data_IF_992102597890
#
_entry.id   IF_992102597890
#
_cell.length_a   1.000
_cell.length_b   1.000
_cell.length_c   1.000
_cell.angle_alpha   90.00
_cell.angle_beta   90.00
_cell.angle_gamma   90.00
#
_symmetry.space_group_name_H-M   'P 1'
#
loop_
_entity.id
_entity.type
_entity.pdbx_description
1 polymer ?
#
# COMPACT_ATOMS: atom_id res chain seq x y z
N UNK A 1 32.07 -9.65 -3.14
CA UNK A 1 31.41 -8.73 -3.37
C UNK A 1 31.26 -8.10 -1.88
N UNK A 2 31.00 -6.60 -2.14
CA UNK A 2 30.35 -6.14 -1.00
C UNK A 2 28.62 -6.51 -1.39
N UNK A 3 27.52 -7.23 -0.31
CA UNK A 3 26.51 -7.22 -0.07
C UNK A 3 26.02 -6.12 0.19
N UNK A 4 24.50 -5.87 -0.49
CA UNK A 4 23.57 -5.06 -0.47
C UNK A 4 21.90 -5.22 0.16
N UNK A 5 21.53 -4.43 0.42
CA UNK A 5 20.24 -4.81 1.11
C UNK A 5 19.25 -4.13 0.35
N UNK A 6 18.27 -4.91 -0.28
CA UNK A 6 17.35 -4.20 -1.31
C UNK A 6 15.93 -4.90 -1.08
N UNK A 7 15.19 -4.35 -1.95
CA UNK A 7 13.62 -4.75 -1.72
C UNK A 7 13.93 -5.51 -3.34
N UNK A 8 13.13 -6.64 -3.50
CA UNK A 8 13.03 -7.54 -3.97
C UNK A 8 11.83 -7.89 -4.78
N UNK A 9 11.36 -7.24 -5.73
CA UNK A 9 10.00 -7.99 -6.40
C UNK A 9 10.09 -9.05 -7.61
N UNK A 10 9.36 -10.02 -7.48
CA UNK A 10 9.26 -11.58 -8.28
C UNK A 10 8.08 -11.21 -8.71
N UNK A 11 8.39 -11.49 -10.28
CA UNK A 11 6.56 -12.17 -11.22
C UNK A 11 6.99 -13.15 -11.58
N UNK A 12 5.82 -14.07 -11.19
CA UNK A 12 6.17 -15.31 -11.85
C UNK A 12 4.59 -15.69 -13.24
N UNK A 13 5.03 -14.98 -14.21
CA UNK A 13 4.32 -15.35 -15.57
C UNK A 13 3.90 -16.29 -16.55
N UNK A 14 2.75 -16.97 -16.58
CA UNK A 14 2.44 -18.05 -17.21
C UNK A 14 1.35 -17.76 -18.62
N UNK A 15 1.30 -16.44 -18.37
CA UNK A 15 0.43 -15.83 -19.76
C UNK A 15 1.22 -15.27 -20.58
N UNK A 16 0.44 -15.36 -22.06
CA UNK A 16 1.23 -14.42 -22.69
C UNK A 16 1.03 -12.79 -22.97
N UNK A 17 0.10 -12.40 -22.41
CA UNK A 17 -0.33 -11.22 -22.14
C UNK A 17 -0.56 -10.80 -20.42
N UNK A 18 0.59 -10.91 -19.94
CA UNK A 18 0.53 -10.26 -18.47
C UNK A 18 0.07 -8.53 -17.76
N UNK A 19 -0.45 -7.87 -18.87
CA UNK A 19 -1.10 -6.82 -19.01
C UNK A 19 -2.48 -6.69 -19.27
N UNK A 20 -2.66 -7.43 -19.72
CA UNK A 20 -4.24 -8.19 -20.10
C UNK A 20 -5.20 -8.33 -18.30
N UNK A 21 -4.42 -9.23 -17.58
CA UNK A 21 -4.66 -9.74 -16.36
C UNK A 21 -4.16 -8.66 -15.27
N UNK A 22 -2.97 -7.67 -15.44
CA UNK A 22 -3.28 -6.76 -14.35
C UNK A 22 -4.31 -5.35 -14.42
N UNK A 23 -3.93 -5.42 -15.52
CA UNK A 23 -4.94 -4.15 -16.08
C UNK A 23 -6.43 -4.78 -15.66
N UNK A 24 -6.75 -5.98 -15.26
CA UNK A 24 -8.62 -6.31 -15.20
C UNK A 24 -8.48 -5.69 -13.74
N UNK A 25 -7.68 -5.22 -12.78
CA UNK A 25 -7.47 -4.58 -11.61
C UNK A 25 -8.08 -6.16 -10.48
N UNK A 26 -7.21 -7.37 -10.61
CA UNK A 26 -7.64 -8.29 -9.90
C UNK A 26 -7.10 -8.34 -8.28
N UNK A 27 -8.16 -9.01 -7.30
CA UNK A 27 -7.94 -8.47 -5.92
C UNK A 27 -7.28 -10.02 -5.59
N UNK A 28 -6.38 -9.27 -4.52
CA UNK A 28 -5.32 -10.38 -3.94
C UNK A 28 -6.22 -11.14 -2.91
N UNK A 29 -5.99 -12.95 -3.05
CA UNK A 29 -5.84 -13.53 -1.88
C UNK A 29 -5.34 -13.74 -1.32
N UNK A 30 -6.15 -13.39 0.19
CA UNK A 30 -5.29 -13.90 1.36
C UNK A 30 -4.97 -15.03 1.92
N UNK A 31 -5.79 -16.19 1.12
CA UNK A 31 -5.57 -17.63 1.60
C UNK A 31 -3.79 -18.03 0.42
N UNK A 32 -3.66 -17.42 -0.58
CA UNK A 32 -2.86 -17.79 -1.46
C UNK A 32 -1.40 -17.30 -0.64
N UNK A 33 -1.31 -15.75 -0.10
CA UNK A 33 -0.08 -15.94 0.18
C UNK A 33 0.06 -16.20 1.85
N UNK A 34 -0.41 -16.83 2.57
CA UNK A 34 -0.55 -17.59 3.67
C UNK A 34 -0.05 -19.04 3.52
N UNK A 35 -0.66 -19.81 2.54
CA UNK A 35 -0.07 -20.75 1.89
C UNK A 35 1.28 -20.91 1.48
N UNK A 36 1.56 -19.90 0.28
CA UNK A 36 3.08 -19.54 0.20
C UNK A 36 3.83 -19.62 0.96
N UNK A 37 3.42 -18.26 1.87
CA UNK A 37 4.75 -18.47 2.61
C UNK A 37 4.58 -19.71 4.28
N UNK A 38 3.93 -20.36 3.93
CA UNK A 38 4.08 -21.45 5.10
C UNK A 38 4.31 -22.62 4.20
N UNK A 39 3.94 -22.71 2.81
CA UNK A 39 5.29 -23.54 2.19
C UNK A 39 7.03 -22.89 1.84
N UNK A 40 7.07 -22.23 1.75
CA UNK A 40 8.18 -21.36 2.05
C UNK A 40 9.34 -21.47 3.31
N UNK A 41 8.30 -21.63 4.92
CA UNK A 41 9.16 -22.11 6.05
C UNK A 41 7.69 -22.08 6.84
N UNK A 42 7.51 -23.33 7.54
CA UNK A 42 6.45 -23.98 8.18
C UNK A 42 6.48 -23.39 9.43
N UNK A 43 7.62 -22.88 10.04
CA UNK A 43 7.69 -22.12 11.34
C UNK A 43 7.60 -20.90 11.47
N UNK A 44 7.40 -20.14 10.46
CA UNK A 44 7.27 -18.87 10.77
C UNK A 44 5.84 -18.19 11.01
N UNK A 45 5.73 -17.50 12.08
CA UNK A 45 4.95 -17.12 12.48
C UNK A 45 3.98 -15.84 11.39
N UNK A 46 3.41 -16.33 10.99
CA UNK A 46 2.18 -15.62 10.37
C UNK A 46 1.22 -14.86 10.28
N UNK A 47 0.83 -13.54 10.05
CA UNK A 47 0.51 -12.65 10.13
C UNK A 47 0.10 -11.67 9.24
N UNK A 48 -1.09 -11.70 8.96
CA UNK A 48 -1.78 -10.40 7.50
C UNK A 48 -1.62 -9.09 8.47
N UNK A 49 -1.00 -8.23 7.74
CA UNK A 49 -1.27 -6.57 8.23
C UNK A 49 -2.28 -5.46 7.35
N UNK A 50 -2.69 -5.99 5.87
CA UNK A 50 -3.11 -5.44 5.03
C UNK A 50 -3.17 -6.34 4.04
N UNK A 51 -4.26 -5.51 3.16
CA UNK A 51 -4.51 -5.32 1.40
C UNK A 51 -4.35 -4.22 1.20
N UNK A 52 -3.68 -3.83 0.17
CA UNK A 52 -3.28 -2.29 -0.41
C UNK A 52 -2.94 -2.65 -1.75
N UNK A 53 -2.73 -1.30 -2.53
CA UNK A 53 -1.97 -1.38 -4.07
C UNK A 53 -0.59 -1.11 -3.72
N UNK A 54 0.28 -2.34 -4.53
CA UNK A 54 1.88 -2.83 -4.66
C UNK A 54 2.44 -1.11 -4.63
N UNK A 55 2.00 -0.81 -5.87
CA UNK A 55 2.16 0.16 -6.53
C UNK A 55 2.52 1.63 -6.33
N UNK A 56 1.52 1.74 -5.13
CA UNK A 56 0.90 3.47 -4.00
C UNK A 56 1.15 3.09 -2.91
N UNK A 57 2.15 2.14 -2.00
CA UNK A 57 2.16 1.50 -0.90
C UNK A 57 4.05 2.09 -0.47
N UNK A 58 4.67 2.11 0.63
CA UNK A 58 5.97 1.89 0.78
C UNK A 58 5.99 0.32 0.65
N UNK A 59 7.65 0.57 0.48
CA UNK A 59 7.98 -1.10 -0.12
C UNK A 59 7.91 -1.64 1.22
N UNK A 60 8.09 -3.37 0.79
CA UNK A 60 8.49 -4.61 1.69
C UNK A 60 9.56 -4.05 2.57
N UNK A 61 9.37 -4.16 4.55
CA UNK A 61 10.23 -4.20 5.02
C UNK A 61 10.99 -5.36 5.56
N UNK A 62 11.81 -5.77 6.06
CA UNK A 62 12.69 -6.87 6.50
C UNK A 62 11.47 -7.55 7.84
N UNK A 63 11.47 -8.68 7.38
CA UNK A 63 10.33 -10.00 7.68
C UNK A 63 8.87 -9.69 6.95
N UNK A 64 8.83 -8.33 6.15
CA UNK A 64 7.76 -8.19 5.55
C UNK A 64 7.60 -9.29 4.08
N UNK A 65 6.33 -9.32 3.42
CA UNK A 65 6.04 -10.09 2.15
C UNK A 65 5.25 -9.22 1.90
N UNK A 66 4.77 -8.91 0.70
CA UNK A 66 3.75 -8.21 -0.20
C UNK A 66 3.20 -9.26 -1.62
N UNK A 67 2.20 -10.17 -1.23
CA UNK A 67 1.83 -11.43 -2.36
C UNK A 67 0.71 -11.13 -2.68
N UNK A 68 0.80 -11.29 -3.82
CA UNK A 68 -1.03 -11.49 -4.79
C UNK A 68 -0.33 -12.82 -5.68
N UNK A 69 -1.41 -13.38 -5.97
CA UNK A 69 -1.89 -14.87 -6.80
C UNK A 69 -3.52 -14.07 -7.68
N UNK A 70 -2.10 -13.42 -8.70
CA UNK A 70 -3.45 -13.03 -10.03
C UNK A 70 -3.74 -14.47 -11.14
N UNK A 71 -4.82 -14.45 -12.04
CA UNK A 71 -4.96 -15.63 -13.31
C UNK A 71 -3.70 -15.50 -13.92
N UNK A 72 -2.88 -16.79 -13.85
CA UNK A 72 -1.39 -16.55 -14.33
C UNK A 72 -0.26 -16.14 -14.16
N UNK A 73 -0.49 -14.79 -13.14
CA UNK A 73 0.51 -13.86 -13.02
C UNK A 73 0.77 -14.12 -11.48
N UNK A 74 2.09 -13.80 -10.34
CA UNK A 74 1.98 -13.93 -9.16
C UNK A 74 2.59 -13.09 -9.24
N UNK A 75 3.08 -11.90 -7.97
CA UNK A 75 3.92 -11.09 -7.66
C UNK A 75 4.28 -11.58 -5.62
N UNK A 76 5.74 -11.45 -5.70
CA UNK A 76 6.35 -11.71 -4.59
C UNK A 76 7.29 -10.17 -4.46
N UNK A 77 7.08 -9.34 -3.29
CA UNK A 77 7.82 -8.21 -3.32
C UNK A 77 8.09 -8.83 -1.70
N UNK A 78 9.36 -8.69 -1.12
CA UNK A 78 10.13 -8.70 -0.09
C UNK A 78 11.46 -7.98 -0.05
N UNK A 79 12.10 -7.90 1.31
CA UNK A 79 13.09 -6.73 1.70
C UNK A 79 14.03 -8.04 1.83
N UNK A 80 15.33 -8.35 1.30
CA UNK A 80 16.67 -9.16 1.38
C UNK A 80 17.64 -8.17 1.65
N UNK A 81 18.21 -8.83 2.97
CA UNK A 81 19.74 -8.43 3.62
C UNK A 81 20.95 -9.03 2.78
N UNK A 82 21.76 -8.59 2.68
CA UNK A 82 23.15 -8.83 2.61
C UNK A 82 23.09 -10.03 0.92
N UNK A 83 22.13 -9.20 -0.07
CA UNK A 83 21.91 -9.43 -1.81
C UNK A 83 23.04 -9.43 -2.26
N UNK A 84 24.03 -10.35 -2.88
CA UNK A 84 24.92 -9.89 -3.85
C UNK A 84 24.35 -8.85 -5.11
N UNK A 85 23.67 -10.56 -5.96
CA UNK A 85 23.31 -10.04 -7.72
C UNK A 85 22.25 -10.81 -7.47
N UNK A 86 21.24 -10.41 -8.27
CA UNK A 86 19.80 -11.08 -8.68
C UNK A 86 20.61 -12.79 -9.41
N UNK A 87 21.07 -13.08 -9.91
CA UNK A 87 21.30 -14.41 -10.30
C UNK A 87 21.70 -15.25 -9.25
N UNK A 88 22.30 -14.63 -7.91
CA UNK A 88 22.53 -15.52 -6.60
C UNK A 88 21.19 -15.55 -5.96
N UNK A 89 19.55 -15.00 -6.04
CA UNK A 89 19.07 -15.20 -5.28
C UNK A 89 18.67 -16.99 -5.00
N UNK A 90 18.13 -17.02 -3.60
CA UNK A 90 18.03 -18.06 -3.36
C UNK A 90 16.93 -18.98 -3.84
N UNK A 91 17.58 -20.21 -4.57
CA UNK A 91 16.99 -21.25 -5.35
C UNK A 91 15.35 -21.23 -4.83
N UNK A 92 15.08 -21.94 -3.27
CA UNK A 92 13.79 -21.92 -3.13
C UNK A 92 13.16 -20.33 -2.99
N UNK A 93 13.46 -19.02 -3.12
CA UNK A 93 12.29 -17.91 -3.78
C UNK A 93 12.29 -17.98 -5.01
N UNK A 94 13.27 -18.49 -5.99
CA UNK A 94 13.12 -18.03 -7.36
C UNK A 94 12.09 -19.58 -7.82
N UNK A 95 12.38 -20.55 -7.16
CA UNK A 95 11.33 -21.72 -7.61
C UNK A 95 9.93 -21.88 -7.14
N UNK A 96 9.80 -21.08 -6.06
CA UNK A 96 8.73 -21.13 -5.25
C UNK A 96 7.53 -21.16 -5.83
N UNK A 97 7.46 -20.95 -7.25
CA UNK A 97 6.20 -21.12 -7.88
C UNK A 97 6.73 -21.33 -9.77
N UNK A 98 5.83 -22.35 -10.11
CA UNK A 98 6.22 -22.66 -11.20
C UNK A 98 5.98 -21.77 -11.96
N UNK A 99 6.85 -21.35 -13.00
CA UNK A 99 6.36 -20.10 -13.98
C UNK A 99 7.13 -20.28 -15.54
N UNK A 100 6.94 -20.01 -16.68
CA UNK A 100 7.28 -19.80 -18.17
C UNK A 100 8.29 -18.58 -18.29
N UNK A 101 8.24 -17.79 -17.33
CA UNK A 101 8.82 -16.42 -16.98
C UNK A 101 9.23 -15.87 -16.05
N UNK A 102 10.30 -15.86 -15.28
CA UNK A 102 10.25 -15.12 -13.71
C UNK A 102 11.20 -13.67 -14.20
N UNK A 103 10.42 -12.98 -13.69
CA UNK A 103 11.21 -11.31 -13.70
C UNK A 103 11.85 -10.89 -12.52
N UNK A 104 12.85 -10.99 -12.05
CA UNK A 104 13.06 -10.21 -10.65
C UNK A 104 13.39 -8.61 -10.85
N UNK A 105 13.35 -7.65 -9.75
CA UNK A 105 13.85 -6.48 -9.68
C UNK A 105 13.91 -5.94 -8.28
N UNK A 106 15.00 -5.94 -8.54
CA UNK A 106 15.94 -5.06 -6.75
C UNK A 106 16.33 -3.74 -7.18
N UNK A 107 15.44 -3.10 -5.42
CA UNK A 107 16.12 -1.86 -5.90
C UNK A 107 16.50 -1.23 -4.23
N UNK A 108 17.64 -0.32 -4.22
CA UNK A 108 17.43 0.23 -2.63
C UNK A 108 17.79 1.83 -3.35
N UNK A 109 17.08 2.60 -2.68
CA UNK A 109 16.77 4.32 -3.07
C UNK A 109 17.76 5.04 -2.74
N UNK A 110 18.41 4.13 -1.28
CA UNK A 110 19.52 5.20 -0.23
C UNK A 110 20.44 4.88 -0.92
N UNK A 111 21.13 3.97 -2.12
CA UNK A 111 22.79 3.56 -2.23
C UNK A 111 22.31 3.68 -3.57
N UNK A 112 21.07 3.90 -4.63
CA UNK A 112 21.24 3.87 -5.77
C UNK A 112 21.75 3.25 -6.41
N UNK A 113 21.31 1.46 -5.46
CA UNK A 113 21.38 0.03 -6.44
C UNK A 113 19.90 -0.22 -6.94
N UNK A 114 20.06 -0.74 -8.28
CA UNK A 114 19.16 -1.22 -9.30
C UNK A 114 19.80 -2.45 -10.08
N UNK A 115 18.87 -3.55 -9.67
CA UNK A 115 18.94 -4.84 -10.64
C UNK A 115 17.57 -4.87 -11.22
N UNK A 116 17.79 -5.77 -12.13
CA UNK A 116 16.94 -6.46 -13.12
C UNK A 116 17.05 -7.58 -13.74
N UNK A 117 16.59 -8.89 -13.26
CA UNK A 117 17.00 -10.47 -14.30
C UNK A 117 15.44 -10.76 -14.51
N UNK A 118 15.66 -11.74 -15.75
CA UNK A 118 14.77 -12.55 -16.73
C UNK A 118 15.00 -14.14 -16.80
N UNK A 119 14.35 -14.81 -16.16
CA UNK A 119 14.84 -16.39 -16.18
C UNK A 119 13.08 -16.79 -17.11
N UNK A 120 13.63 -17.63 -18.07
CA UNK A 120 12.82 -18.16 -19.08
C UNK A 120 12.70 -19.89 -19.38
N UNK A 121 11.98 -20.45 -18.83
CA UNK A 121 12.00 -22.18 -18.76
C UNK A 121 13.15 -22.25 -17.61
N UNK A 122 13.21 -21.54 -16.54
CA UNK A 122 14.16 -22.17 -15.79
C UNK A 122 15.48 -21.46 -15.92
N UNK A 123 15.93 -21.39 -16.74
CA UNK A 123 16.95 -20.86 -17.80
C UNK A 123 17.45 -18.95 -17.61
N UNK A 124 18.37 -18.65 -16.50
CA UNK A 124 18.56 -17.09 -17.11
C UNK A 124 19.06 -16.46 -17.91
N UNK A 125 18.23 -15.48 -18.34
CA UNK A 125 18.25 -14.50 -19.96
C UNK A 125 19.15 -13.71 -20.02
N UNK A 126 19.01 -13.16 -18.68
CA UNK A 126 19.58 -11.86 -18.55
C UNK A 126 19.72 -10.92 -17.25
N UNK A 127 20.64 -10.61 -16.57
CA UNK A 127 20.64 -10.30 -15.02
C UNK A 127 21.56 -8.90 -15.71
N UNK A 128 21.45 -8.47 -14.83
CA UNK A 128 22.51 -6.81 -14.69
C UNK A 128 22.04 -6.28 -13.16
N UNK A 129 22.85 -5.79 -12.25
CA UNK A 129 22.87 -5.49 -10.94
C UNK A 129 23.81 -4.26 -10.92
N UNK A 130 23.68 -2.93 -10.57
CA UNK A 130 24.71 -2.17 -10.78
C UNK A 130 24.12 -0.59 -9.28
N UNK A 131 25.46 -0.16 -9.56
CA UNK A 131 24.56 1.21 -8.56
C UNK A 131 25.72 2.10 -9.95
N UNK A 132 25.35 3.46 -10.20
CA UNK A 132 25.89 4.47 -11.02
C UNK A 132 27.26 4.38 -11.10
N UNK A 133 28.25 3.90 -9.95
CA UNK A 133 29.75 3.75 -9.94
C UNK A 133 29.90 2.48 -10.25
N UNK A 134 29.23 1.85 -10.48
CA UNK A 134 29.78 0.49 -10.26
C UNK A 134 28.48 -0.89 -10.77
N UNK A 135 28.86 -1.16 -11.52
CA UNK A 135 28.63 -2.88 -12.38
C UNK A 135 28.91 -3.61 -10.94
N UNK A 136 27.69 -4.52 -10.73
CA UNK A 136 28.38 -5.94 -10.32
C UNK A 136 27.97 -6.66 -11.02
N UNK A 137 26.79 -7.41 -11.79
CA UNK A 137 26.63 -8.34 -12.75
C UNK A 137 26.11 -7.38 -13.94
N UNK A 138 26.81 -8.16 -14.76
CA UNK A 138 26.23 -7.97 -16.61
C UNK A 138 25.86 -9.96 -17.04
N UNK A 139 25.14 -10.60 -17.19
CA UNK A 139 24.66 -11.57 -17.69
C UNK A 139 23.64 -11.27 -18.78
N UNK A 140 24.33 -12.37 -20.03
CA UNK A 140 23.10 -12.08 -21.11
C UNK A 140 23.59 -10.80 -21.71
N UNK A 141 22.48 -10.96 -23.31
CA UNK A 141 22.38 -9.22 -23.77
C UNK A 141 21.26 -8.98 -23.84
N UNK A 142 22.30 -7.62 -24.05
CA UNK A 142 20.95 -6.05 -23.54
C UNK A 142 19.52 -6.62 -24.26
N UNK A 143 18.66 -6.34 -23.48
CA UNK A 143 17.59 -6.39 -23.97
C UNK A 143 16.85 -4.87 -24.81
N UNK A 144 16.14 -4.88 -26.27
CA UNK A 144 15.84 -3.68 -26.67
C UNK A 144 15.46 -2.10 -26.08
N UNK A 145 15.12 -2.43 -25.20
CA UNK A 145 14.76 -1.46 -24.17
C UNK A 145 15.66 -0.83 -23.63
N UNK A 146 16.71 -1.88 -22.88
CA UNK A 146 17.66 -1.24 -22.64
C UNK A 146 18.63 -0.26 -23.13
N UNK A 147 18.79 -0.09 -24.85
CA UNK A 147 19.47 0.46 -25.77
C UNK A 147 19.36 2.27 -25.68
N UNK A 148 18.17 2.56 -25.33
CA UNK A 148 18.23 4.42 -24.46
C UNK A 148 18.95 4.46 -24.04
N UNK A 149 18.88 4.11 -22.63
CA UNK A 149 19.78 3.85 -21.53
C UNK A 149 21.51 4.16 -21.44
N UNK A 150 21.62 3.28 -22.71
CA UNK A 150 22.99 2.57 -23.11
C UNK A 150 23.41 4.03 -23.35
N UNK A 151 22.80 4.96 -24.79
CA UNK A 151 22.66 5.71 -25.13
C UNK A 151 23.64 7.05 -24.79
N UNK A 152 23.21 6.66 -23.53
CA UNK A 152 23.21 8.06 -22.66
C UNK A 152 24.51 8.81 -22.63
N UNK A 153 24.76 9.94 -22.10
CA UNK A 153 26.56 10.45 -22.09
C UNK A 153 26.85 9.84 -20.71
N UNK A 154 27.88 9.06 -20.63
CA UNK A 154 28.80 9.14 -19.82
C UNK A 154 29.28 10.17 -18.75
N UNK A 155 29.15 10.61 -17.63
CA UNK A 155 30.41 11.16 -16.67
C UNK A 155 31.45 10.72 -16.50
N UNK A 156 32.59 10.60 -16.44
CA UNK A 156 34.12 9.98 -16.15
C UNK A 156 33.22 8.13 -16.38
N UNK A 157 33.80 7.46 -15.45
CA UNK A 157 33.74 6.49 -15.11
C UNK A 157 31.91 5.99 -14.53
N UNK A 158 31.07 6.44 -14.67
CA UNK A 158 29.85 6.18 -14.53
C UNK A 158 29.05 5.52 -15.26
N UNK A 159 28.31 4.95 -15.36
CA UNK A 159 27.27 4.67 -15.88
C UNK A 159 26.31 5.55 -16.60
N UNK A 160 25.85 5.38 -17.59
CA UNK A 160 25.03 6.53 -18.63
C UNK A 160 23.64 6.99 -18.15
N UNK A 161 23.16 6.43 -17.34
CA UNK A 161 22.05 5.88 -16.65
C UNK A 161 21.67 5.79 -15.05
N UNK A 162 20.90 6.32 -14.31
CA UNK A 162 20.43 5.37 -13.04
C UNK A 162 20.21 3.95 -12.92
N UNK A 163 20.28 3.23 -12.27
CA UNK A 163 20.13 1.68 -12.93
C UNK A 163 18.58 1.76 -11.92
N UNK A 164 18.14 2.37 -11.15
CA UNK A 164 16.46 2.48 -10.78
C UNK A 164 15.78 2.59 -12.24
N UNK A 165 16.49 3.80 -13.17
CA UNK A 165 15.98 4.05 -14.00
C UNK A 165 15.66 2.83 -14.93
N UNK A 166 16.63 1.80 -15.30
CA UNK A 166 16.90 0.50 -16.13
C UNK A 166 15.12 -0.53 -15.42
N UNK A 167 15.39 -0.04 -14.29
CA UNK A 167 14.26 -1.32 -13.32
C UNK A 167 13.15 -1.08 -13.85
N UNK A 168 12.49 0.57 -13.44
CA UNK A 168 11.39 1.23 -14.31
C UNK A 168 11.09 0.66 -15.76
N UNK A 169 12.46 1.13 -16.46
CA UNK A 169 12.09 0.34 -17.67
C UNK A 169 11.88 -1.11 -18.36
N UNK A 170 12.44 -2.12 -17.56
CA UNK A 170 11.98 -3.22 -17.48
C UNK A 170 10.79 -3.95 -16.93
N UNK A 171 10.08 -3.30 -15.75
CA UNK A 171 9.51 -3.34 -15.26
C UNK A 171 7.87 -2.98 -16.51
N UNK A 172 8.21 -2.00 -16.51
CA UNK A 172 6.98 -1.54 -17.80
C UNK A 172 7.13 -2.03 -19.34
N UNK A 173 8.54 -2.88 -19.38
CA UNK A 173 8.57 -3.38 -20.81
C UNK A 173 8.07 -4.62 -20.81
N UNK A 174 8.70 -5.51 -19.66
CA UNK A 174 8.06 -7.00 -19.36
C UNK A 174 6.64 -7.15 -18.70
N UNK A 175 6.30 -6.54 -17.87
CA UNK A 175 5.23 -6.91 -17.93
C UNK A 175 3.78 -6.19 -18.49
N UNK A 176 4.53 -5.19 -19.71
CA UNK A 176 3.21 -4.21 -20.45
C UNK A 176 2.18 -3.36 -19.66
N UNK A 177 2.87 -2.80 -18.58
CA UNK A 177 2.23 -2.15 -17.59
C UNK A 177 2.85 -1.03 -16.91
N UNK A 178 2.61 0.21 -16.69
CA UNK A 178 2.87 0.72 -16.03
C UNK A 178 2.90 0.65 -14.23
N UNK A 179 3.66 0.22 -13.44
CA UNK A 179 3.73 0.14 -12.45
C UNK A 179 3.83 1.07 -11.31
N UNK A 180 4.28 1.92 -12.42
CA UNK A 180 4.43 3.50 -10.77
C UNK A 180 3.20 3.66 -10.17
N UNK A 181 3.02 4.92 -9.81
CA UNK A 181 1.65 5.24 -8.82
C UNK A 181 0.88 5.60 -9.89
N UNK A 182 1.52 6.27 -10.74
CA UNK A 182 0.31 6.50 -12.01
C UNK A 182 -0.43 4.95 -12.61
N UNK A 183 0.28 4.85 -12.61
CA UNK A 183 -0.89 2.66 -13.32
C UNK A 183 -1.53 2.64 -12.59
N UNK A 184 -2.00 1.38 -13.16
CA UNK A 184 -3.33 0.62 -12.71
C UNK A 184 -3.08 0.03 -11.01
N UNK A 185 -3.62 -0.08 -9.89
CA UNK A 185 -3.83 -0.29 -8.89
C UNK A 185 -3.57 -2.12 -8.87
N UNK A 186 -2.48 -2.01 -8.81
CA UNK A 186 -2.06 -3.44 -7.97
C UNK A 186 -2.26 -4.08 -6.59
N UNK A 187 -3.36 -4.73 -6.47
CA UNK A 187 -3.57 -5.48 -5.08
C UNK A 187 -3.10 -6.18 -4.78
N UNK A 188 -2.14 -6.04 -3.32
CA UNK A 188 -1.39 -7.19 -2.45
C UNK A 188 -1.49 -7.00 -1.32
N UNK A 189 -1.43 -8.57 -0.45
CA UNK A 189 -1.92 -8.36 0.99
C UNK A 189 -0.49 -8.48 1.26
N UNK A 190 -0.27 -7.60 1.97
CA UNK A 190 0.70 -7.88 3.39
C UNK A 190 0.74 -8.82 4.49
N UNK A 191 2.38 -9.72 4.07
CA UNK A 191 2.40 -10.57 5.66
C UNK A 191 3.47 -10.09 6.38
N UNK A 192 3.32 -9.97 7.95
CA UNK A 192 4.58 -10.63 8.54
C UNK A 192 4.86 -12.23 8.74
N UNK A 193 6.24 -12.18 8.92
CA UNK A 193 6.94 -13.45 9.39
C UNK A 193 7.66 -13.28 10.54
N UNK A 194 7.59 -12.05 11.69
CA UNK A 194 8.73 -11.54 12.35
C UNK A 194 7.99 -12.14 14.12
N UNK A 195 6.29 -12.16 13.71
CA UNK A 195 5.36 -12.80 15.02
C UNK A 195 4.92 -11.70 15.90
N UNK A 196 4.63 -10.18 14.85
CA UNK A 196 3.82 -9.08 14.99
C UNK A 196 2.17 -10.06 15.22
N UNK A 197 1.50 -9.13 15.68
CA UNK A 197 0.24 -9.54 16.20
C UNK A 197 -0.63 -9.52 14.92
N UNK A 198 -1.52 -9.56 14.46
CA UNK A 198 -2.27 -9.19 13.52
C UNK A 198 -3.00 -8.48 13.64
N UNK A 199 -2.96 -7.00 12.74
CA UNK A 199 -4.07 -5.59 13.71
C UNK A 199 -5.30 -6.27 13.77
N UNK A 200 -5.90 -5.85 14.36
CA UNK A 200 -7.54 -6.13 14.44
C UNK A 200 -7.77 -4.98 13.39
N UNK A 201 -7.95 -5.76 12.51
CA UNK A 201 -8.97 -4.83 11.09
C UNK A 201 -10.33 -4.78 12.14
N UNK A 202 -10.92 -3.05 12.57
CA UNK A 202 -11.90 -2.84 12.84
C UNK A 202 -12.93 -3.00 11.74
N UNK A 203 -14.03 -4.07 11.38
CA UNK A 203 -14.84 -3.65 10.85
C UNK A 203 -15.23 -2.27 10.35
N UNK A 204 -15.47 -2.28 9.52
CA UNK A 204 -16.20 -0.75 9.07
C UNK A 204 -17.44 -0.78 9.75
N UNK A 205 -17.10 0.30 10.39
CA UNK A 205 -18.67 0.80 11.68
C UNK A 205 -19.35 0.91 10.40
N UNK A 206 -21.20 0.21 9.97
CA UNK A 206 -21.73 0.93 9.21
C UNK A 206 -22.08 1.91 9.50
N UNK A 207 -22.40 3.03 8.46
CA UNK A 207 -22.63 4.39 9.04
C UNK A 207 -23.51 4.45 10.05
N UNK A 208 -23.54 4.85 10.97
CA UNK A 208 -24.29 4.92 11.67
C UNK A 208 -25.56 5.92 11.34
N UNK A 209 -27.04 5.50 11.21
CA UNK A 209 -28.14 6.40 10.85
C UNK A 209 -28.06 7.73 11.54
N UNK A 210 -29.05 9.09 11.11
CA UNK A 210 -28.38 9.92 11.86
C UNK A 210 -29.80 9.71 13.18
N UNK A 211 -30.59 8.94 13.04
CA UNK A 211 -31.26 8.35 14.01
C UNK A 211 -30.56 7.89 15.34
N UNK A 212 -29.65 6.48 14.90
CA UNK A 212 -28.54 5.76 15.91
C UNK A 212 -27.85 7.53 16.13
N UNK A 213 -27.39 7.73 15.88
CA UNK A 213 -26.64 9.12 16.81
C UNK A 213 -27.30 10.32 17.65
N UNK A 214 -28.68 10.49 17.35
CA UNK A 214 -29.77 11.26 17.93
C UNK A 214 -29.92 10.20 19.29
N UNK A 215 -30.19 8.84 19.05
CA UNK A 215 -30.10 7.92 20.07
C UNK A 215 -29.21 7.81 21.19
N UNK A 216 -28.21 7.60 20.56
CA UNK A 216 -26.99 7.18 21.67
C UNK A 216 -26.49 8.77 21.76
N UNK A 217 -26.46 9.60 21.61
CA UNK A 217 -26.80 11.04 22.37
C UNK A 217 -27.78 11.03 23.20
N UNK A 218 -28.72 10.62 22.91
CA UNK A 218 -29.90 11.12 24.07
C UNK A 218 -29.78 9.98 25.26
N UNK A 219 -29.64 9.05 24.91
CA UNK A 219 -28.83 7.99 25.68
C UNK A 219 -27.47 8.77 27.08
N UNK A 220 -26.83 8.91 26.39
CA UNK A 220 -25.37 9.96 26.84
C UNK A 220 -25.87 10.49 28.04
N UNK A 221 -27.18 11.49 27.15
CA UNK A 221 -27.68 12.89 28.01
C UNK A 221 -28.23 12.59 28.91
N UNK A 222 -29.10 11.33 29.23
CA UNK A 222 -29.88 10.65 30.23
C UNK A 222 -31.58 11.35 29.80
N UNK A 223 -31.47 12.14 28.42
CA UNK A 223 -32.60 12.29 27.80
C UNK A 223 -33.63 10.90 27.24
N UNK A 224 -33.41 9.75 27.48
CA UNK A 224 -33.83 8.68 27.00
C UNK A 224 -35.27 8.73 27.24
N UNK A 225 -36.72 8.95 26.60
CA UNK A 225 -38.04 8.97 26.90
C UNK A 225 -38.38 7.75 27.34
N UNK A 226 -37.79 6.67 27.85
CA UNK A 226 -37.89 5.16 28.39
C UNK A 226 -38.09 4.85 29.60
N UNK A 227 -37.69 5.88 30.09
CA UNK A 227 -37.48 5.77 31.97
C UNK A 227 -39.05 6.64 32.53
N UNK A 228 -39.42 7.40 31.62
CA UNK A 228 -40.77 7.59 32.67
C UNK A 228 -41.88 6.87 32.15
N UNK A 229 -42.09 6.08 33.51
CA UNK A 229 -43.49 5.57 33.79
C UNK A 229 -44.67 6.32 33.40
N UNK A 230 -45.46 5.61 32.90
CA UNK A 230 -47.13 6.37 32.04
C UNK A 230 -47.84 5.93 32.83
N UNK A 231 -48.23 6.98 33.68
CA UNK A 231 -49.28 7.06 34.19
C UNK A 231 -49.61 8.86 35.28
N UNK A 232 -51.17 8.78 34.45
CA UNK A 232 -51.65 10.07 34.54
C UNK A 232 -52.34 10.80 33.09
N UNK A 233 -53.24 10.82 32.62
CA UNK A 233 -53.87 11.35 31.45
C UNK A 233 -54.62 12.78 32.12
N UNK A 234 -54.06 13.67 32.39
CA UNK A 234 -54.82 15.05 31.96
C UNK A 234 -54.30 15.69 30.72
N UNK A 235 -55.50 16.11 29.90
CA UNK A 235 -56.40 16.78 28.92
C UNK A 235 -55.75 18.45 29.06
N UNK A 236 -54.37 18.98 28.55
CA UNK A 236 -53.80 19.82 28.44
C UNK A 236 -54.16 20.48 27.12
N UNK A 237 -54.96 21.78 26.61
CA UNK A 237 -55.19 22.40 25.67
C UNK A 237 -53.93 22.54 24.49
N UNK A 238 -54.38 22.42 23.35
CA UNK A 238 -53.56 22.34 21.87
C UNK A 238 -52.19 23.93 21.96
N UNK A 239 -52.57 24.66 22.19
CA UNK A 239 -51.76 25.74 22.61
C UNK A 239 -50.08 25.84 22.96
N UNK A 240 -50.30 24.53 24.13
CA UNK A 240 -48.93 25.21 24.65
C UNK A 240 -48.19 23.92 24.14
N UNK A 241 -48.15 23.21 22.60
CA UNK A 241 -47.43 22.20 21.92
C UNK A 241 -46.39 22.80 21.08
N UNK A 242 -47.40 24.28 20.29
CA UNK A 242 -46.46 25.03 19.38
C UNK A 242 -45.48 25.83 20.04
N UNK A 243 -45.48 26.73 21.24
CA UNK A 243 -44.57 27.72 21.74
C UNK A 243 -43.22 26.56 22.51
N UNK A 244 -43.20 25.24 22.75
CA UNK A 244 -42.12 24.80 23.08
C UNK A 244 -41.22 24.17 21.81
N UNK A 245 -42.14 23.51 20.96
CA UNK A 245 -41.47 23.20 19.51
C UNK A 245 -40.48 24.87 18.81
N UNK A 246 -41.17 25.45 19.18
CA UNK A 246 -40.47 27.22 18.59
C UNK A 246 -39.48 27.61 19.57
N UNK A 247 -39.69 27.58 20.83
CA UNK A 247 -38.50 28.00 21.63
C UNK A 247 -37.24 26.90 21.76
N UNK A 248 -37.69 25.35 21.47
CA UNK A 248 -36.31 24.31 21.13
C UNK A 248 -35.35 24.80 19.57
N UNK A 249 -36.58 25.31 18.96
CA UNK A 249 -35.54 25.55 17.47
C UNK A 249 -34.72 26.80 17.83
N UNK A 250 -35.14 27.83 18.30
CA UNK A 250 -34.52 29.01 18.61
C UNK A 250 -32.76 28.84 19.56
N UNK A 251 -33.33 27.95 20.41
CA UNK A 251 -31.90 27.32 21.28
C UNK A 251 -30.99 27.10 20.34
N UNK A 252 -31.61 25.68 19.78
CA UNK A 252 -30.73 24.84 18.98
C UNK A 252 -30.14 25.65 17.39
N UNK A 253 -30.89 26.97 17.47
CA UNK A 253 -30.04 27.85 16.19
C UNK A 253 -28.91 28.70 16.94
N UNK A 254 -28.89 29.14 18.22
CA UNK A 254 -28.15 29.85 19.15
C UNK A 254 -27.06 29.13 19.61
N UNK A 255 -27.18 27.64 20.22
CA UNK A 255 -25.86 26.89 19.76
C UNK A 255 -25.14 26.40 18.79
N UNK A 256 -25.97 26.38 17.58
CA UNK A 256 -25.29 26.44 16.26
C UNK A 256 -24.34 27.60 16.07
N UNK A 257 -24.74 28.53 16.25
CA UNK A 257 -24.08 30.03 15.92
C UNK A 257 -23.17 29.92 17.31
N UNK A 258 -22.84 29.79 18.11
CA UNK A 258 -22.11 30.28 18.91
C UNK A 258 -20.65 28.89 18.60
N UNK A 259 -20.87 27.77 18.51
CA UNK A 259 -20.30 26.43 17.61
C UNK A 259 -19.28 27.12 16.63
N UNK A 260 -20.31 27.87 15.45
CA UNK A 260 -19.46 28.53 14.45
C UNK A 260 -18.65 30.09 14.92
N UNK A 261 -18.95 30.68 15.88
CA UNK A 261 -18.24 31.52 16.70
C UNK A 261 -16.84 30.99 17.10
N UNK A 262 -17.03 30.08 18.04
CA UNK A 262 -15.08 29.46 18.49
C UNK A 262 -14.31 28.91 17.56
N UNK A 263 -14.92 28.19 16.32
CA UNK A 263 -14.24 28.06 15.21
C UNK A 263 -13.60 28.74 14.15
N UNK A 264 -14.29 30.12 14.21
CA UNK A 264 -13.45 31.18 13.57
C UNK A 264 -12.44 31.68 14.49
N UNK A 265 -12.64 31.67 16.11
CA UNK A 265 -11.81 31.98 16.74
C UNK A 265 -10.24 31.39 16.94
N UNK A 266 -10.77 29.44 17.02
CA UNK A 266 -9.87 28.77 16.32
C UNK A 266 -8.85 29.08 15.48
N UNK A 267 -9.07 28.93 14.31
CA UNK A 267 -8.79 29.64 12.92
C UNK A 267 -7.93 30.56 12.79
N UNK A 268 -8.14 31.79 13.36
CA UNK A 268 -7.54 33.02 13.72
C UNK A 268 -6.30 32.76 14.44
N UNK A 269 -6.36 32.14 15.48
CA UNK A 269 -4.89 32.00 16.63
C UNK A 269 -4.14 30.92 16.12
N UNK A 270 -4.93 29.74 15.17
CA UNK A 270 -4.32 29.26 14.37
C UNK A 270 -2.96 29.98 13.46
N UNK A 271 -3.51 30.77 12.72
CA UNK A 271 -3.35 31.66 11.49
C UNK A 271 -2.00 32.67 11.49
N UNK A 272 -2.18 33.02 13.26
CA UNK A 272 -1.40 33.98 14.27
C UNK A 272 -0.16 33.47 14.37
N UNK A 273 -0.05 32.12 14.88
CA UNK A 273 0.92 31.45 15.26
C UNK A 273 1.96 31.13 14.18
N UNK A 274 1.57 30.67 12.83
CA UNK A 274 2.02 30.50 12.08
C UNK A 274 2.81 32.10 11.39
N UNK A 275 2.34 33.10 11.85
CA UNK A 275 2.85 33.93 11.28
C UNK A 275 4.10 34.70 11.80
N UNK A 276 4.12 33.81 12.96
CA UNK A 276 5.06 34.49 14.10
C UNK A 276 6.38 33.50 13.81
N UNK A 277 6.34 32.24 13.26
CA UNK A 277 7.80 31.74 13.09
C UNK A 277 8.54 31.81 12.24
N UNK A 278 8.29 32.84 10.98
CA UNK A 278 8.89 33.02 9.95
C UNK A 278 9.64 34.14 10.08
N UNK A 279 10.16 34.14 11.29
CA UNK A 279 11.16 35.60 11.47
C UNK A 279 12.21 34.84 12.71
N UNK A 280 12.61 33.85 12.81
CA UNK A 280 14.60 33.64 13.55
C UNK A 280 15.04 33.24 12.75
#
# INVERSE_FOLDING_TARGET
MQPHDAVVTLWFVNVSDPAAVLNAGPKADRGFGRKYLALMNPSWPISVFGEFPLNRSVSASKGEFYIAGYPGVTVVQTFLEEMTVLSELPTKLLNSIEARDVYAFAENGDTGFGGIAHWQGGELRRSFCARRDRVYEDVGLPEPFEAPLWAGQATGINLPFEPIDLVREADTHWLGIDISADGPDLSVVGYAVDGRKEPRLSTPRPPRSVSDMVESASTKLGLNPATRAYDDYEEAPDDARLDRAGQAWADAKALAKSARRSLRAFGETVKDKLRHTDRG
#
